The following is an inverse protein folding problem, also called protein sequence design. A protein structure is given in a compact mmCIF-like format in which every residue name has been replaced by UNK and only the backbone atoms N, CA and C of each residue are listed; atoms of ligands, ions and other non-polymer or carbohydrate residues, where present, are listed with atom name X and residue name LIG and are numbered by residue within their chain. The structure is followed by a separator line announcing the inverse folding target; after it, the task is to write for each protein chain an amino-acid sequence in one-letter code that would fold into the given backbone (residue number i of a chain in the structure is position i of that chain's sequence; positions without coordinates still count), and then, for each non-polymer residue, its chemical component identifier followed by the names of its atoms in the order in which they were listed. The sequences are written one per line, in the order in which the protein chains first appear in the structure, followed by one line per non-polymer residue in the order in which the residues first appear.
data_IF_816670957720
#
_entry.id   IF_816670957720
#
_cell.length_a   1.000
_cell.length_b   1.000
_cell.length_c   1.000
_cell.angle_alpha   90.00
_cell.angle_beta   90.00
_cell.angle_gamma   90.00
#
_symmetry.space_group_name_H-M   'P 1'
#
loop_
_entity.id
_entity.type
_entity.pdbx_description
1 polymer ?
#
# COMPACT_ATOMS: atom_id res chain seq x y z
N UNK A 1 5.27 -10.71 28.78
CA UNK A 1 5.49 -10.47 27.89
C UNK A 1 4.78 -10.12 26.68
N UNK A 2 4.02 -11.22 26.25
CA UNK A 2 2.66 -10.36 25.41
C UNK A 2 2.40 -9.13 25.40
N UNK A 3 1.92 -8.72 26.99
CA UNK A 3 1.65 -7.26 27.46
C UNK A 3 2.48 -6.10 27.31
N UNK A 4 3.76 -6.47 27.29
CA UNK A 4 5.19 -5.10 27.31
C UNK A 4 4.78 -4.93 25.65
N UNK A 5 4.85 -6.64 24.57
CA UNK A 5 4.76 -6.06 23.28
C UNK A 5 3.43 -5.18 22.83
N UNK A 6 1.89 -5.61 23.37
CA UNK A 6 0.85 -4.47 23.18
C UNK A 6 1.23 -3.20 23.57
N UNK A 7 1.72 -2.91 24.80
CA UNK A 7 1.95 -1.57 25.06
C UNK A 7 3.26 -0.96 24.54
N UNK A 8 4.51 -1.38 24.03
CA UNK A 8 4.97 -1.10 22.89
C UNK A 8 4.43 -0.93 21.52
N UNK A 9 3.60 -1.66 21.03
CA UNK A 9 3.17 -0.97 20.34
C UNK A 9 1.71 -0.03 19.99
N UNK A 10 0.85 0.02 21.06
CA UNK A 10 0.20 1.63 21.55
C UNK A 10 1.12 2.35 21.83
N UNK A 11 2.11 2.50 22.28
CA UNK A 11 2.98 3.63 22.80
C UNK A 11 3.67 4.60 21.11
N UNK A 12 3.74 3.43 20.18
CA UNK A 12 4.77 3.67 18.93
C UNK A 12 3.34 4.29 17.99
N UNK A 13 2.44 3.88 18.75
CA UNK A 13 1.29 4.54 17.61
C UNK A 13 0.81 5.95 18.46
N UNK A 14 0.90 6.15 19.32
CA UNK A 14 0.97 7.16 20.48
C UNK A 14 1.44 8.27 19.87
N UNK A 15 2.96 7.86 19.88
CA UNK A 15 3.91 8.86 19.49
C UNK A 15 4.06 8.73 18.12
N UNK A 16 3.49 8.02 17.36
CA UNK A 16 3.83 8.72 15.74
C UNK A 16 2.71 9.08 15.72
N UNK A 17 1.47 9.45 15.81
CA UNK A 17 0.40 10.50 16.20
C UNK A 17 0.76 12.15 16.36
N UNK A 18 1.67 11.67 18.00
CA UNK A 18 1.75 12.78 18.50
C UNK A 18 3.13 13.88 17.56
N UNK A 19 4.49 13.29 17.61
CA UNK A 19 5.23 13.59 17.00
C UNK A 19 5.20 14.19 15.39
N UNK A 20 4.20 13.38 14.63
CA UNK A 20 4.49 13.03 13.17
C UNK A 20 5.40 13.06 12.29
N UNK A 21 6.42 11.71 13.31
CA UNK A 21 7.23 11.34 12.58
C UNK A 21 6.67 9.45 11.99
N UNK A 22 7.22 8.90 10.86
CA UNK A 22 6.59 7.86 10.49
C UNK A 22 6.50 6.74 11.80
N UNK A 23 5.37 5.93 12.06
CA UNK A 23 5.08 5.03 13.27
C UNK A 23 6.23 4.19 12.82
N UNK A 24 6.53 3.50 11.73
CA UNK A 24 7.83 2.58 11.00
C UNK A 24 9.14 2.69 11.91
N UNK A 25 9.89 4.27 11.89
CA UNK A 25 10.77 4.40 12.25
C UNK A 25 10.76 3.73 13.65
N UNK A 26 9.63 4.70 14.94
CA UNK A 26 9.25 3.97 15.84
C UNK A 26 9.64 2.32 16.31
N UNK A 27 8.61 1.96 15.58
CA UNK A 27 8.63 -0.10 15.58
C UNK A 27 9.61 -0.57 15.27
N UNK A 28 10.49 -0.07 14.44
CA UNK A 28 12.01 -0.95 14.26
C UNK A 28 13.04 -0.46 15.83
N UNK A 29 12.79 0.93 16.41
CA UNK A 29 13.03 1.15 17.60
C UNK A 29 12.67 0.05 18.59
N UNK A 30 11.79 -0.01 18.87
CA UNK A 30 11.07 -0.49 19.74
C UNK A 30 11.35 -1.82 19.80
N UNK A 31 11.12 -2.71 18.11
CA UNK A 31 11.22 -3.70 17.79
C UNK A 31 12.84 -4.45 18.60
N UNK A 32 13.65 -3.68 18.17
CA UNK A 32 14.80 -3.66 18.52
C UNK A 32 15.21 -3.63 20.08
N UNK A 33 14.63 -2.66 21.09
CA UNK A 33 14.79 -2.73 22.15
C UNK A 33 14.08 -3.88 22.40
N UNK A 34 12.64 -4.48 22.64
CA UNK A 34 11.97 -5.57 22.79
C UNK A 34 12.65 -6.67 22.65
N UNK A 35 13.05 -6.87 21.11
CA UNK A 35 13.46 -8.05 20.57
C UNK A 35 14.67 -8.69 21.93
N UNK A 36 15.51 -7.79 21.35
CA UNK A 36 17.38 -7.92 22.46
C UNK A 36 17.46 -7.59 23.92
N UNK A 37 16.67 -6.70 24.87
CA UNK A 37 16.50 -6.60 25.58
C UNK A 37 15.40 -7.08 26.33
N UNK A 38 14.78 -7.58 25.94
CA UNK A 38 13.01 -8.40 26.20
C UNK A 38 13.24 -10.13 26.21
N UNK A 39 13.98 -10.13 25.08
CA UNK A 39 13.67 -11.84 24.70
C UNK A 39 15.32 -12.40 24.35
N UNK A 40 16.28 -11.40 24.36
CA UNK A 40 17.93 -11.84 24.50
C UNK A 40 17.92 -12.33 22.79
N UNK A 41 16.88 -12.06 21.92
CA UNK A 41 17.64 -12.22 20.42
C UNK A 41 18.47 -11.24 19.71
N UNK A 42 19.41 -11.92 18.69
CA UNK A 42 20.75 -10.86 17.97
C UNK A 42 19.40 -10.03 16.83
N UNK A 43 20.31 -8.81 17.05
CA UNK A 43 19.65 -7.91 16.23
C UNK A 43 19.05 -8.62 14.55
N UNK A 44 20.44 -9.66 13.93
CA UNK A 44 20.13 -10.63 13.03
C UNK A 44 19.07 -10.88 12.98
N UNK A 45 18.35 -11.65 14.58
CA UNK A 45 17.00 -12.24 14.15
C UNK A 45 16.27 -11.69 13.99
N UNK A 46 15.93 -10.29 14.90
CA UNK A 46 14.92 -9.51 14.83
C UNK A 46 14.49 -8.96 13.12
N UNK A 47 15.81 -8.64 12.33
CA UNK A 47 15.92 -8.20 11.18
C UNK A 47 15.35 -8.85 10.50
N UNK A 48 15.54 -10.76 10.46
CA UNK A 48 14.77 -11.87 9.68
C UNK A 48 13.54 -11.73 9.46
N UNK A 49 13.03 -11.20 10.79
CA UNK A 49 11.09 -10.86 10.95
C UNK A 49 11.01 -10.02 10.35
N UNK A 50 11.29 -9.50 10.01
CA UNK A 50 11.41 -8.24 8.97
C UNK A 50 10.65 -8.68 7.45
N UNK A 51 9.09 -8.11 7.06
CA UNK A 51 8.97 -8.45 5.66
C UNK A 51 9.96 -7.82 4.71
N UNK A 52 11.22 -7.35 4.96
CA UNK A 52 11.88 -6.91 3.36
C UNK A 52 11.27 -6.97 2.33
N UNK A 53 10.77 -8.10 1.88
CA UNK A 53 10.62 -8.23 0.49
C UNK A 53 8.78 -7.53 0.01
N UNK A 54 8.19 -7.11 0.88
CA UNK A 54 6.88 -6.36 0.67
C UNK A 54 7.49 -5.06 0.81
N UNK A 55 8.43 -4.92 1.82
CA UNK A 55 8.81 -3.71 1.55
C UNK A 55 9.32 -2.74 0.69
N UNK A 56 10.21 -3.49 -0.14
CA UNK A 56 11.12 -3.41 -1.39
C UNK A 56 10.58 -3.58 -2.58
N UNK A 57 9.47 -4.25 -2.56
CA UNK A 57 8.01 -3.79 -3.38
C UNK A 57 7.06 -2.98 -3.61
N UNK A 58 6.86 -2.29 -2.12
CA UNK A 58 5.90 -1.19 -2.15
C UNK A 58 7.24 -0.20 -2.50
N UNK A 59 8.43 0.19 -1.70
CA UNK A 59 9.42 1.02 -2.09
C UNK A 59 9.51 1.27 -3.85
N UNK A 60 9.71 0.44 -4.37
CA UNK A 60 10.53 0.26 -5.96
C UNK A 60 8.69 0.83 -6.44
N UNK A 61 7.60 0.48 -6.38
CA UNK A 61 6.52 0.71 -6.49
C UNK A 61 6.32 2.05 -6.82
N UNK A 62 5.99 2.73 -5.52
CA UNK A 62 6.54 4.32 -5.31
C UNK A 62 7.11 4.64 -6.12
N UNK A 63 8.58 4.48 -5.68
CA UNK A 63 9.92 5.03 -6.69
C UNK A 63 9.36 5.00 -8.02
N UNK A 64 9.62 4.06 -8.87
CA UNK A 64 8.99 4.17 -9.98
C UNK A 64 7.54 4.71 -10.41
N UNK A 65 6.61 4.64 -9.46
CA UNK A 65 5.24 5.25 -9.70
C UNK A 65 5.48 6.69 -10.69
N UNK A 66 5.76 6.79 -10.17
CA UNK A 66 6.17 8.68 -10.58
C UNK A 66 7.09 8.67 -12.28
N UNK A 67 7.54 8.09 -12.77
CA UNK A 67 7.84 7.67 -14.32
C UNK A 67 6.12 8.19 -15.06
N UNK A 68 5.58 6.70 -14.87
CA UNK A 68 4.45 6.99 -15.80
C UNK A 68 3.34 8.26 -15.63
N UNK A 69 3.58 8.46 -14.27
CA UNK A 69 2.65 9.49 -14.15
C UNK A 69 3.11 11.00 -14.80
N UNK A 70 4.31 11.47 -14.50
CA UNK A 70 5.38 12.54 -15.02
C UNK A 70 5.26 12.40 -16.67
N UNK A 71 5.21 11.15 -17.31
CA UNK A 71 5.51 11.36 -18.76
C UNK A 71 4.02 11.26 -18.91
N UNK A 72 2.78 11.10 -18.53
CA UNK A 72 1.07 10.99 -19.10
C UNK A 72 0.89 9.66 -19.06
N UNK A 73 1.58 9.01 -19.20
CA UNK A 73 1.16 7.27 -19.74
C UNK A 73 0.01 7.27 -18.75
N UNK A 74 0.20 7.20 -17.86
CA UNK A 74 -1.16 6.86 -16.67
C UNK A 74 -2.23 7.66 -16.85
N UNK A 75 -2.08 8.96 -16.75
CA UNK A 75 -3.62 9.55 -17.43
C UNK A 75 -3.94 9.13 -18.86
N UNK A 76 -3.57 8.93 -19.55
CA UNK A 76 -3.61 8.36 -21.46
C UNK A 76 -4.57 6.94 -20.85
N UNK A 77 -3.43 6.11 -20.46
CA UNK A 77 -4.01 4.87 -19.92
C UNK A 77 -5.64 4.70 -19.41
N UNK A 78 -5.75 5.48 -17.90
CA UNK A 78 -6.59 5.98 -17.22
C UNK A 78 -7.59 6.11 -17.82
N UNK A 79 -7.53 7.41 -18.98
CA UNK A 79 -8.98 7.98 -19.70
C UNK A 79 -9.32 6.65 -20.80
N UNK A 80 -7.73 6.10 -21.27
CA UNK A 80 -8.53 4.89 -22.36
C UNK A 80 -9.44 4.27 -21.77
N UNK A 81 -9.45 3.55 -20.81
CA UNK A 81 -9.87 2.74 -19.48
C UNK A 81 -11.41 3.18 -19.86
N UNK A 82 -11.89 4.56 -18.97
CA UNK A 82 -12.43 5.25 -18.50
C UNK A 82 -13.64 5.15 -19.99
N UNK A 83 -12.47 5.32 -21.41
CA UNK A 83 -13.23 5.85 -22.54
C UNK A 83 -14.34 4.18 -23.24
N UNK A 84 -13.50 3.37 -22.63
CA UNK A 84 -14.02 2.37 -23.29
C UNK A 84 -14.95 1.96 -22.46
N UNK A 85 -15.02 2.64 -20.88
CA UNK A 85 -15.99 1.86 -19.69
C UNK A 85 -17.53 2.53 -19.79
N UNK A 86 -17.17 3.80 -21.11
CA UNK A 86 -18.47 5.24 -20.53
C UNK A 86 -19.96 4.74 -21.16
N UNK A 87 -20.08 3.75 -21.58
CA UNK A 87 -21.51 3.69 -21.69
C UNK A 87 -21.90 2.92 -20.65
N UNK A 88 -21.16 2.06 -19.97
CA UNK A 88 -21.44 1.58 -18.50
C UNK A 88 -20.70 1.59 -17.37
N UNK A 89 -20.42 2.74 -16.88
CA UNK A 89 -19.67 3.33 -15.45
C UNK A 89 -19.50 2.05 -14.19
N UNK A 90 -21.02 1.25 -14.45
CA UNK A 90 -20.81 0.08 -13.36
C UNK A 90 -19.73 -0.84 -13.40
N UNK A 91 -19.42 -0.97 -14.44
CA UNK A 91 -18.47 -2.04 -14.60
C UNK A 91 -17.04 -1.82 -14.55
N UNK A 92 -16.71 -0.65 -14.34
CA UNK A 92 -15.45 -0.04 -14.16
C UNK A 92 -14.91 -0.71 -12.89
N UNK A 93 -15.56 -0.92 -11.83
CA UNK A 93 -14.53 -1.53 -10.89
C UNK A 93 -14.19 -2.75 -11.27
N UNK A 94 -14.88 -3.56 -12.19
CA UNK A 94 -14.72 -5.29 -12.58
C UNK A 94 -13.96 -5.30 -13.56
N UNK A 95 -13.59 -4.19 -14.38
CA UNK A 95 -12.60 -3.88 -15.44
C UNK A 95 -11.07 -4.39 -14.34
N UNK A 96 -11.34 -3.18 -14.17
CA UNK A 96 -10.07 -2.98 -12.50
C UNK A 96 -9.42 -4.64 -11.86
N UNK A 97 -10.67 -4.67 -11.83
CA UNK A 97 -10.26 -6.99 -11.15
C UNK A 97 -9.66 -7.31 -12.20
N UNK A 98 -10.20 -7.46 -13.29
CA UNK A 98 -9.99 -8.67 -14.44
C UNK A 98 -8.68 -7.87 -14.96
N UNK A 99 -8.51 -7.09 -14.89
CA UNK A 99 -6.10 -6.57 -15.24
C UNK A 99 -5.74 -6.70 -14.17
N UNK A 100 -6.64 -6.60 -12.71
CA UNK A 100 -5.62 -7.29 -11.61
C UNK A 100 -5.17 -8.48 -11.99
N UNK A 101 -6.46 -9.20 -12.40
CA UNK A 101 -6.57 -11.11 -12.29
C UNK A 101 -5.50 -11.28 -13.33
N UNK A 102 -5.08 -10.54 -14.19
CA UNK A 102 -4.08 -10.79 -15.72
C UNK A 102 -2.73 -10.70 -14.55
N UNK A 103 -2.56 -9.59 -13.91
CA UNK A 103 -1.26 -9.01 -13.70
C UNK A 103 -0.72 -9.97 -12.77
N UNK A 104 -1.88 -10.53 -11.58
CA UNK A 104 -1.73 -11.68 -11.03
C UNK A 104 -0.88 -12.98 -11.65
N UNK A 105 -1.76 -13.40 -12.66
CA UNK A 105 -1.60 -14.48 -13.56
C UNK A 105 -0.20 -14.01 -14.31
N UNK A 106 0.43 -12.75 -14.37
CA UNK A 106 1.39 -12.69 -14.89
C UNK A 106 2.71 -13.36 -13.97
N UNK A 107 2.18 -13.80 -13.12
CA UNK A 107 3.57 -14.01 -11.78
C UNK A 107 3.81 -13.04 -10.86
N UNK A 108 3.03 -11.89 -10.93
CA UNK A 108 2.93 -10.91 -9.67
C UNK A 108 2.58 -11.31 -8.64
N UNK A 109 3.17 -11.31 -7.45
CA UNK A 109 2.80 -11.45 -5.90
C UNK A 109 1.27 -10.58 -5.41
N UNK A 110 0.63 -11.13 -4.46
CA UNK A 110 -0.27 -10.23 -4.01
C UNK A 110 0.06 -8.95 -3.90
N UNK A 111 0.69 -8.88 -3.05
CA UNK A 111 1.25 -7.03 -2.66
C UNK A 111 1.87 -6.21 -3.91
N UNK A 112 2.33 -6.69 -4.67
CA UNK A 112 2.95 -6.45 -6.01
C UNK A 112 1.88 -5.82 -6.68
N UNK A 113 0.74 -6.78 -7.03
CA UNK A 113 -0.42 -6.51 -7.83
C UNK A 113 -1.36 -5.28 -6.81
N UNK A 114 -1.16 -5.51 -5.94
CA UNK A 114 -1.84 -4.21 -5.26
C UNK A 114 -1.29 -3.00 -5.13
N UNK A 115 0.05 -3.08 -5.03
CA UNK A 115 1.29 -1.90 -4.74
C UNK A 115 1.07 -0.86 -6.38
N UNK A 116 1.00 -1.61 -7.12
CA UNK A 116 0.94 -1.65 -8.83
C UNK A 116 -0.41 -0.87 -9.25
N UNK A 117 -1.75 -1.27 -8.92
CA UNK A 117 -3.25 -1.04 -8.85
C UNK A 117 -3.84 0.00 -7.63
N UNK A 118 -3.23 0.49 -6.56
CA UNK A 118 -3.98 1.21 -5.95
C UNK A 118 -3.63 2.76 -6.15
N UNK A 119 -2.08 2.96 -7.01
CA UNK A 119 -2.33 4.54 -7.54
C UNK A 119 -2.65 4.65 -8.75
N UNK A 120 -2.99 3.64 -9.46
CA UNK A 120 -4.07 3.85 -11.04
C UNK A 120 -5.32 4.02 -10.44
N UNK A 121 -5.89 3.21 -9.50
CA UNK A 121 -7.32 3.28 -8.95
C UNK A 121 -7.38 4.89 -8.62
N UNK A 122 -6.44 5.21 -7.43
CA UNK A 122 -6.52 6.67 -7.03
C UNK A 122 -6.55 7.90 -8.10
N UNK A 123 -6.05 7.39 -9.34
CA UNK A 123 -6.16 8.30 -10.52
C UNK A 123 -7.53 7.97 -11.36
N UNK A 124 -7.70 6.82 -11.14
CA UNK A 124 -8.94 6.67 -11.57
C UNK A 124 -10.10 7.24 -11.37
N UNK A 125 -10.04 6.88 -9.72
CA UNK A 125 -11.41 8.09 -9.10
C UNK A 125 -11.63 9.18 -9.15
N UNK A 126 -10.20 9.88 -9.18
CA UNK A 126 -10.12 11.17 -9.44
C UNK A 126 -10.87 11.74 -10.96
N UNK A 127 -10.86 11.53 -11.52
CA UNK A 127 -11.13 11.58 -12.90
C UNK A 127 -12.39 11.24 -13.03
N UNK A 128 -13.26 9.99 -12.62
CA UNK A 128 -14.38 9.60 -12.79
C UNK A 128 -15.46 10.13 -11.96
N UNK A 129 -14.77 10.96 -10.21
CA UNK A 129 -15.81 10.51 -9.28
C UNK A 129 -16.63 9.98 -8.62
N UNK A 130 -15.78 8.77 -8.76
CA UNK A 130 -16.09 7.48 -8.25
C UNK A 130 -15.62 7.49 -6.85
N UNK A 131 -16.12 7.21 -6.00
CA UNK A 131 -15.76 7.38 -4.75
C UNK A 131 -14.66 6.49 -4.38
N UNK A 132 -13.88 6.78 -4.07
CA UNK A 132 -12.53 5.48 -4.27
C UNK A 132 -13.02 4.41 -2.80
N UNK A 133 -14.05 4.66 -2.12
CA UNK A 133 -15.03 3.41 -1.26
C UNK A 133 -16.04 3.05 -2.28
N UNK A 134 -17.14 2.16 -2.36
CA UNK A 134 -18.03 1.95 -2.38
C UNK A 134 -18.97 2.04 -1.54
N UNK A 135 -18.82 3.70 -1.18
CA UNK A 135 -20.15 4.22 -0.59
C UNK A 135 -20.51 5.72 -1.10
N UNK A 136 -21.76 5.06 -1.23
CA UNK A 136 -22.90 6.06 -2.19
C UNK A 136 -22.75 6.99 -1.46
N UNK A 137 -22.28 8.21 -1.81
CA UNK A 137 -22.58 9.41 -1.42
C UNK A 137 -24.29 9.76 -2.06
N UNK A 138 -24.80 9.29 -1.83
CA UNK A 138 -26.31 9.84 -1.79
C UNK A 138 -25.78 11.08 -0.60
N UNK A 139 -26.29 12.50 -0.95
CA UNK A 139 -26.55 13.43 -0.22
C UNK A 139 -24.78 13.96 -0.45
#
# INVERSE_FOLDING_TARGET
MTLYILAAIVICIILGYTTKINIGLFAIAFSYLIGSFGMGLKAYEIIELWPLKIFFVIFAVTLFYNFPLANGALEKLSSHLIYKCRHFPAFLPLVIFFVATIVAGLGAGYYTVLATMAPMILLLSKRTNLNIVCERRVF
#
